data_IF_100539322377
#
_entry.id   IF_100539322377
#
_cell.length_a   1.000
_cell.length_b   1.000
_cell.length_c   1.000
_cell.angle_alpha   90.00
_cell.angle_beta   90.00
_cell.angle_gamma   90.00
#
_symmetry.space_group_name_H-M   'P 1'
#
loop_
_entity.id
_entity.type
_entity.pdbx_description
1 polymer ?
#
# COMPACT_ATOMS: atom_id res chain seq x y z
N UNK A 1 27.13 9.09 0.02
CA UNK A 1 25.42 9.02 0.22
C UNK A 1 24.82 10.78 0.25
N UNK A 2 25.22 11.82 0.94
CA UNK A 2 24.88 13.52 0.50
C UNK A 2 25.07 13.73 -0.64
N UNK A 3 26.36 13.51 -1.56
CA UNK A 3 26.87 14.20 -2.62
C UNK A 3 25.66 13.19 -3.52
N UNK A 4 25.35 11.97 -3.72
CA UNK A 4 24.40 11.32 -4.97
C UNK A 4 22.80 12.61 -4.57
N UNK A 5 22.65 12.46 -3.41
CA UNK A 5 21.01 13.50 -3.11
C UNK A 5 21.52 14.78 -3.49
N UNK A 6 22.06 15.45 -3.36
CA UNK A 6 22.66 16.77 -3.94
C UNK A 6 22.71 16.98 -5.02
N UNK A 7 23.12 15.94 -5.97
CA UNK A 7 22.92 15.82 -7.55
C UNK A 7 21.92 15.48 -8.25
N UNK A 8 20.58 14.71 -6.99
CA UNK A 8 19.25 14.43 -7.35
C UNK A 8 18.41 15.78 -7.19
N UNK A 9 18.62 16.35 -5.92
CA UNK A 9 17.91 17.32 -5.80
C UNK A 9 18.27 18.49 -7.03
N UNK A 10 19.13 18.37 -7.77
CA UNK A 10 19.72 19.73 -8.84
C UNK A 10 19.02 19.46 -10.11
N UNK A 11 18.79 17.71 -10.34
CA UNK A 11 17.85 17.59 -11.55
C UNK A 11 16.24 17.89 -11.29
N UNK A 12 16.01 18.81 -9.63
CA UNK A 12 14.69 18.72 -9.62
C UNK A 12 14.44 20.46 -9.54
N UNK A 13 15.62 20.84 -10.26
CA UNK A 13 16.00 22.32 -9.70
C UNK A 13 16.17 22.91 -8.36
N UNK A 14 15.82 22.42 -7.18
CA UNK A 14 15.87 22.18 -6.07
C UNK A 14 17.84 22.72 -5.75
N UNK A 15 18.49 23.64 -5.74
CA UNK A 15 19.75 23.92 -5.98
C UNK A 15 19.94 25.00 -4.76
N UNK A 16 21.23 24.72 -4.12
CA UNK A 16 21.98 25.47 -2.98
C UNK A 16 22.35 26.51 -4.01
N UNK A 17 22.13 27.67 -3.19
CA UNK A 17 22.58 29.10 -4.01
C UNK A 17 24.08 29.24 -3.05
N UNK A 18 25.30 29.23 -4.19
CA UNK A 18 26.63 28.97 -3.79
C UNK A 18 26.99 30.16 -2.77
N UNK A 19 26.08 31.25 -2.16
CA UNK A 19 26.76 32.50 -1.36
C UNK A 19 26.21 32.28 0.34
N UNK A 20 25.18 30.66 0.64
CA UNK A 20 24.68 30.89 1.70
C UNK A 20 24.66 28.79 2.21
N UNK A 21 25.37 28.66 3.26
CA UNK A 21 25.81 27.13 3.42
C UNK A 21 25.13 26.78 4.92
N UNK A 22 23.89 27.21 4.69
CA UNK A 22 22.88 27.25 5.85
C UNK A 22 21.03 27.43 5.43
N UNK A 23 20.75 26.29 4.71
CA UNK A 23 19.04 26.55 4.58
C UNK A 23 18.91 25.26 3.78
N UNK A 24 19.15 24.09 4.07
CA UNK A 24 18.82 22.67 3.19
C UNK A 24 19.11 21.50 4.29
N UNK A 25 18.14 21.08 5.07
CA UNK A 25 18.61 20.53 6.02
C UNK A 25 18.06 18.61 5.43
N UNK A 26 18.64 17.48 5.35
CA UNK A 26 18.54 15.81 4.36
C UNK A 26 18.31 15.30 6.23
N UNK A 27 17.31 14.58 6.01
CA UNK A 27 16.95 13.39 7.03
C UNK A 27 16.72 12.17 6.63
N UNK A 28 17.57 11.56 7.05
CA UNK A 28 17.13 9.89 6.61
C UNK A 28 16.24 9.52 7.20
N UNK A 29 15.50 9.01 6.81
CA UNK A 29 13.99 8.08 7.33
C UNK A 29 14.11 6.64 7.02
N UNK A 30 15.26 6.02 6.32
CA UNK A 30 15.43 4.80 6.12
C UNK A 30 13.99 4.35 5.35
N UNK A 31 13.29 3.11 5.51
CA UNK A 31 12.37 2.59 4.99
C UNK A 31 11.03 3.45 5.49
N UNK A 32 11.33 4.25 5.87
CA UNK A 32 9.78 4.85 6.72
C UNK A 32 8.77 4.14 7.43
N UNK A 33 8.99 2.88 7.59
CA UNK A 33 8.51 1.73 8.30
C UNK A 33 8.14 0.82 6.81
N UNK A 34 8.13 0.85 5.71
CA UNK A 34 8.31 0.36 4.46
C UNK A 34 8.68 -0.95 4.47
N UNK A 35 8.28 -2.08 3.68
CA UNK A 35 8.89 -3.08 3.60
C UNK A 35 9.29 -3.36 1.66
N UNK A 36 9.01 -2.49 0.85
CA UNK A 36 9.33 -2.37 -0.57
C UNK A 36 10.91 -2.02 -0.92
N UNK A 37 11.74 -2.20 0.30
CA UNK A 37 13.11 -1.96 0.02
C UNK A 37 13.45 -0.15 -0.24
N UNK A 38 12.35 0.05 -0.82
CA UNK A 38 12.57 1.69 -1.39
C UNK A 38 13.72 2.58 0.25
N UNK A 39 13.90 3.62 -0.04
CA UNK A 39 15.01 4.69 1.13
C UNK A 39 14.27 5.85 0.99
N UNK A 40 13.85 6.34 1.46
CA UNK A 40 13.24 7.72 2.13
C UNK A 40 13.88 8.76 2.83
N UNK A 41 14.04 10.12 2.57
CA UNK A 41 14.51 11.33 3.22
C UNK A 41 13.43 12.08 3.31
N UNK A 42 13.56 13.30 4.04
CA UNK A 42 12.74 14.63 4.40
C UNK A 42 13.86 15.52 4.10
N UNK A 43 13.34 16.30 2.76
CA UNK A 43 14.09 17.39 2.89
C UNK A 43 13.35 18.37 3.07
N UNK A 44 14.20 19.60 3.85
CA UNK A 44 13.76 20.91 3.86
C UNK A 44 14.54 21.42 2.86
N UNK A 45 13.96 22.65 2.26
CA UNK A 45 14.85 23.73 1.63
C UNK A 45 13.90 25.19 1.38
N UNK A 46 14.11 26.04 2.77
CA UNK A 46 13.99 27.38 2.51
C UNK A 46 12.24 27.14 3.65
N UNK A 47 11.55 27.63 3.02
CA UNK A 47 10.33 27.25 3.63
C UNK A 47 9.32 25.74 3.03
N UNK A 48 10.02 25.57 1.90
CA UNK A 48 9.58 24.05 1.55
C UNK A 48 9.91 23.06 2.20
N UNK A 49 9.08 21.91 2.29
CA UNK A 49 9.24 20.27 2.96
C UNK A 49 8.68 19.22 1.25
N UNK A 50 9.95 18.52 1.70
CA UNK A 50 9.81 17.37 -0.13
C UNK A 50 9.80 16.12 0.85
N UNK A 51 9.67 14.96 0.04
CA UNK A 51 9.59 13.55 0.24
C UNK A 51 10.32 12.58 -0.94
N UNK A 52 11.93 12.90 -0.80
CA UNK A 52 12.70 12.06 -1.74
C UNK A 52 12.87 10.50 -1.31
N UNK A 53 11.84 9.69 -2.22
CA UNK A 53 12.35 8.11 -2.17
C UNK A 53 13.49 7.75 -3.61
N UNK A 54 13.88 6.89 -3.16
CA UNK A 54 14.99 6.26 -3.51
C UNK A 54 14.06 4.68 -3.97
N UNK A 55 13.97 4.55 -5.03
CA UNK A 55 13.25 3.19 -5.22
C UNK A 55 14.61 2.03 -5.43
N UNK A 56 13.97 0.74 -5.18
CA UNK A 56 14.56 -0.19 -5.43
C UNK A 56 15.07 -0.60 -6.78
N UNK A 57 16.18 -1.12 -7.05
CA UNK A 57 17.26 -1.42 -8.27
C UNK A 57 16.09 -1.85 -9.44
N UNK A 58 15.17 -2.89 -8.84
CA UNK A 58 14.09 -3.78 -10.00
C UNK A 58 12.93 -2.50 -10.15
N UNK A 59 12.71 -1.71 -9.52
CA UNK A 59 11.37 -0.72 -9.28
C UNK A 59 11.62 0.74 -9.88
N UNK A 60 10.12 1.26 -10.20
CA UNK A 60 9.22 0.61 -10.30
C UNK A 60 10.04 -0.40 -11.51
N UNK A 61 8.95 -0.81 -12.43
CA UNK A 61 8.66 -1.96 -13.40
C UNK A 61 8.59 -0.87 -14.58
N UNK A 62 8.74 -1.12 -15.83
CA UNK A 62 8.33 -0.12 -16.96
C UNK A 62 6.75 -0.40 -16.88
N UNK A 63 5.94 -1.39 -17.04
CA UNK A 63 4.77 -1.30 -16.52
C UNK A 63 3.90 -0.89 -15.20
N UNK A 64 4.86 -0.56 -14.86
CA UNK A 64 4.12 0.42 -13.18
C UNK A 64 4.34 1.38 -13.55
N UNK A 65 5.21 1.93 -14.01
CA UNK A 65 5.41 3.65 -14.23
C UNK A 65 4.63 3.64 -15.77
N UNK A 66 3.83 2.77 -16.70
CA UNK A 66 3.22 3.13 -17.53
C UNK A 66 1.37 3.37 -16.54
N UNK A 67 1.22 2.73 -15.80
CA UNK A 67 0.35 3.13 -14.85
C UNK A 67 0.14 4.05 -14.10
N UNK A 68 1.24 4.58 -13.07
CA UNK A 68 1.49 5.26 -11.86
C UNK A 68 1.55 6.59 -13.01
N UNK A 69 2.47 7.10 -13.12
CA UNK A 69 2.65 8.49 -14.15
C UNK A 69 1.46 9.15 -14.79
N UNK A 70 1.21 8.32 -15.58
CA UNK A 70 -0.30 8.82 -16.10
C UNK A 70 -1.53 9.56 -15.64
N UNK A 71 -1.50 8.10 -14.66
CA UNK A 71 -2.98 8.24 -13.64
C UNK A 71 -2.43 9.42 -13.18
N UNK A 72 -1.25 9.68 -12.54
CA UNK A 72 -1.09 10.30 -11.16
C UNK A 72 -1.50 11.80 -12.40
N UNK A 73 -0.89 12.05 -13.15
CA UNK A 73 -0.91 13.14 -13.73
C UNK A 73 -2.17 13.61 -14.44
N UNK A 74 -3.13 12.63 -14.50
CA UNK A 74 -4.77 12.75 -15.06
C UNK A 74 -5.54 12.92 -13.93
N UNK A 75 -5.68 12.65 -12.51
CA UNK A 75 -5.59 13.00 -11.32
C UNK A 75 -5.42 14.65 -10.98
N UNK A 76 -4.38 14.95 -11.36
CA UNK A 76 -4.18 16.23 -10.61
C UNK A 76 -4.13 17.04 -11.82
N UNK A 77 -5.04 17.07 -12.72
CA UNK A 77 -5.61 18.11 -13.83
C UNK A 77 -7.40 17.61 -13.75
N UNK A 78 -7.52 16.96 -13.11
CA UNK A 78 -8.86 16.31 -13.00
C UNK A 78 -10.00 16.82 -11.39
N UNK A 79 -9.30 16.49 -10.73
CA UNK A 79 -9.27 16.08 -9.27
C UNK A 79 -8.98 17.20 -8.29
N UNK A 80 -9.17 18.13 -7.11
CA UNK A 80 -8.63 18.48 -6.37
C UNK A 80 -8.34 17.65 -4.98
N UNK A 81 -7.62 16.73 -5.43
CA UNK A 81 -7.38 15.55 -4.29
C UNK A 81 -6.04 15.70 -3.39
N UNK A 82 -5.68 15.71 -2.55
CA UNK A 82 -4.07 15.93 -2.04
C UNK A 82 -3.67 14.89 -1.93
N UNK A 83 -3.39 14.46 -2.92
CA UNK A 83 -2.26 13.72 -3.31
C UNK A 83 -0.40 13.61 -2.96
N UNK A 84 0.36 12.83 -2.91
CA UNK A 84 1.67 13.28 -2.96
C UNK A 84 1.85 13.00 -4.52
N UNK A 85 1.82 13.77 -5.42
CA UNK A 85 2.60 14.16 -6.93
C UNK A 85 3.75 14.03 -7.07
N UNK A 86 4.20 13.32 -7.49
CA UNK A 86 5.78 13.64 -8.07
C UNK A 86 5.75 14.78 -8.90
N UNK A 87 7.12 15.09 -8.45
CA UNK A 87 7.12 16.75 -9.17
C UNK A 87 8.48 16.68 -9.90
N UNK A 88 7.86 17.24 -11.43
CA UNK A 88 9.01 16.78 -12.59
C UNK A 88 10.62 17.36 -12.26
N UNK A 89 11.20 16.54 -13.01
CA UNK A 89 13.03 17.36 -12.94
C UNK A 89 12.98 18.40 -14.04
N UNK A 90 13.98 18.97 -14.36
CA UNK A 90 14.13 20.29 -15.17
C UNK A 90 13.87 19.34 -16.82
N UNK A 91 13.62 18.37 -16.43
CA UNK A 91 13.84 17.71 -18.27
C UNK A 91 12.47 17.29 -18.48
N UNK A 92 11.26 17.39 -17.29
CA UNK A 92 10.03 17.47 -17.06
C UNK A 92 9.65 15.52 -17.02
N UNK A 93 10.19 14.78 -16.94
CA UNK A 93 10.60 13.38 -16.26
C UNK A 93 10.14 13.50 -14.95
N UNK A 94 9.35 12.41 -14.78
CA UNK A 94 8.53 12.34 -12.96
C UNK A 94 9.92 12.01 -11.85
N UNK A 95 10.75 11.28 -12.79
CA UNK A 95 11.99 9.89 -12.27
C UNK A 95 13.19 10.90 -12.73
N UNK A 96 14.48 10.60 -12.02
CA UNK A 96 15.67 10.69 -12.37
C UNK A 96 16.76 9.66 -12.06
N UNK A 97 17.82 9.61 -12.77
CA UNK A 97 18.65 8.53 -12.74
C UNK A 97 20.00 8.87 -12.33
N UNK A 98 20.72 8.72 -11.15
CA UNK A 98 21.75 9.50 -10.70
C UNK A 98 22.22 8.02 -9.37
N UNK A 99 23.43 7.63 -10.13
CA UNK A 99 24.27 6.65 -9.46
C UNK A 99 23.78 5.08 -9.97
N UNK A 100 22.92 4.65 -10.44
CA UNK A 100 22.92 3.72 -11.01
C UNK A 100 21.01 3.82 -10.38
N UNK A 101 20.77 4.26 -9.92
CA UNK A 101 19.38 4.32 -8.72
C UNK A 101 18.27 5.42 -9.48
N UNK A 102 17.57 4.99 -9.06
CA UNK A 102 15.96 6.06 -9.67
C UNK A 102 15.82 6.35 -8.18
N UNK A 103 15.37 7.79 -8.73
CA UNK A 103 14.68 8.56 -7.71
C UNK A 103 13.41 9.23 -7.78
N UNK A 104 12.29 9.92 -7.14
CA UNK A 104 11.89 10.51 -6.85
C UNK A 104 11.14 11.36 -6.23
N UNK A 105 11.02 12.61 -6.36
CA UNK A 105 10.57 13.54 -5.31
C UNK A 105 9.21 14.05 -5.35
N UNK A 106 8.76 14.73 -4.05
CA UNK A 106 7.16 14.22 -4.62
C UNK A 106 6.99 15.94 -2.74
N UNK A 107 6.61 16.71 -2.73
CA UNK A 107 5.92 17.13 -1.58
C UNK A 107 5.58 16.65 -0.38
N UNK A 108 6.60 17.31 0.61
CA UNK A 108 6.24 16.68 2.01
C UNK A 108 4.46 16.71 2.39
N UNK A 109 3.37 16.17 2.74
CA UNK A 109 2.21 16.13 2.64
C UNK A 109 2.00 16.32 3.99
N UNK A 110 1.28 17.26 4.49
CA UNK A 110 0.44 17.50 6.05
C UNK A 110 -0.10 16.66 6.76
N UNK A 111 -0.33 16.56 7.98
CA UNK A 111 -0.92 15.59 8.75
C UNK A 111 -0.10 14.46 9.51
N UNK A 112 -0.86 13.97 9.77
CA UNK A 112 -0.41 12.56 10.58
C UNK A 112 -1.64 10.74 10.19
N UNK A 113 -1.01 10.04 9.64
CA UNK A 113 -1.74 8.51 9.52
C UNK A 113 -2.41 8.77 10.66
N UNK A 114 -4.05 7.89 10.79
CA UNK A 114 -4.64 7.34 11.86
C UNK A 114 -4.80 5.69 11.93
N UNK A 115 -3.21 5.03 12.27
CA UNK A 115 -3.00 3.72 11.99
C UNK A 115 -3.31 2.83 13.44
N UNK A 116 -2.92 3.40 14.72
CA UNK A 116 -3.02 2.51 15.88
C UNK A 116 -4.33 2.79 16.56
N UNK A 117 -5.06 4.04 16.34
CA UNK A 117 -5.98 4.34 16.91
C UNK A 117 -7.60 4.56 16.68
N UNK A 118 -8.22 4.39 16.99
CA UNK A 118 -10.09 4.38 16.56
C UNK A 118 -10.05 5.35 15.71
N UNK A 119 -10.55 5.13 14.40
CA UNK A 119 -11.03 6.17 13.45
C UNK A 119 -12.61 6.91 13.36
N UNK A 120 -12.14 7.70 13.98
CA UNK A 120 -13.73 8.36 13.91
C UNK A 120 -14.81 8.41 12.80
N UNK A 121 -16.09 8.88 12.39
CA UNK A 121 -16.96 8.26 11.65
C UNK A 121 -16.45 9.57 10.42
N UNK A 122 -16.02 10.46 11.10
CA UNK A 122 -15.89 12.13 10.20
C UNK A 122 -14.15 11.50 9.06
N UNK A 123 -13.70 10.91 9.87
CA UNK A 123 -12.37 10.55 9.41
C UNK A 123 -12.46 9.69 8.36
N UNK A 124 -13.26 8.63 8.72
CA UNK A 124 -13.65 7.52 8.24
C UNK A 124 -14.46 8.22 6.79
N UNK A 125 -15.12 8.69 6.93
CA UNK A 125 -16.16 9.38 5.53
C UNK A 125 -14.98 10.09 4.63
N UNK A 126 -14.36 10.86 5.52
CA UNK A 126 -13.67 11.57 4.44
C UNK A 126 -12.28 10.92 3.60
N UNK A 127 -12.21 9.86 4.45
CA UNK A 127 -11.07 8.98 3.70
C UNK A 127 -11.81 7.98 2.66
N UNK A 128 -13.29 8.03 3.19
CA UNK A 128 -13.88 7.61 1.96
C UNK A 128 -14.18 8.08 0.75
N UNK A 129 -14.87 9.54 0.80
CA UNK A 129 -14.57 10.35 0.07
C UNK A 129 -13.79 10.46 -0.88
N UNK A 130 -12.09 10.68 -0.40
CA UNK A 130 -11.51 10.91 -0.59
C UNK A 130 -10.91 9.45 -2.03
N UNK A 131 -11.30 8.18 -1.45
CA UNK A 131 -10.70 7.06 -2.27
C UNK A 131 -11.82 7.13 -3.25
N UNK A 132 -13.45 7.39 -3.14
CA UNK A 132 -14.23 7.29 -4.13
C UNK A 132 -14.06 8.23 -5.43
N UNK A 133 -13.48 9.64 -4.86
CA UNK A 133 -13.05 10.73 -6.17
C UNK A 133 -11.93 10.15 -6.77
N UNK A 134 -10.81 9.67 -6.20
CA UNK A 134 -9.63 8.61 -6.90
C UNK A 134 -10.40 8.14 -7.98
N UNK A 135 -11.05 6.71 -7.59
CA UNK A 135 -11.31 5.46 -8.25
C UNK A 135 -12.67 6.70 -9.22
N UNK A 136 -13.62 7.24 -9.02
CA UNK A 136 -14.23 7.92 -9.64
C UNK A 136 -13.24 9.04 -11.23
N UNK A 137 -12.16 9.52 -10.85
CA UNK A 137 -11.38 9.86 -11.73
C UNK A 137 -10.43 9.34 -13.05
N UNK A 138 -9.93 8.59 -12.03
CA UNK A 138 -9.23 6.93 -12.52
C UNK A 138 -10.06 6.70 -13.71
N UNK A 139 -11.73 5.94 -13.35
CA UNK A 139 -12.39 5.23 -14.16
C UNK A 139 -12.55 5.93 -15.53
N UNK A 140 -12.12 7.29 -15.40
CA UNK A 140 -12.80 8.49 -16.67
C UNK A 140 -11.39 8.29 -17.74
N UNK A 141 -10.54 8.01 -17.18
CA UNK A 141 -9.28 7.49 -17.78
C UNK A 141 -9.11 6.52 -18.43
N UNK A 142 -9.26 5.58 -17.41
CA UNK A 142 -9.49 3.81 -18.12
C UNK A 142 -10.19 3.30 -17.25
N UNK A 143 -11.05 2.28 -18.45
CA UNK A 143 -11.51 1.87 -17.30
C UNK A 143 -11.69 0.26 -18.46
N UNK A 144 -12.02 -0.94 -17.95
CA UNK A 144 -12.11 -2.21 -18.59
C UNK A 144 -13.05 -3.33 -17.96
N UNK A 145 -13.48 -3.99 -18.82
CA UNK A 145 -14.57 -5.52 -17.92
C UNK A 145 -13.39 -6.55 -18.62
N UNK A 146 -12.66 -6.97 -17.08
CA UNK A 146 -11.85 -8.21 -17.35
C UNK A 146 -11.89 -9.14 -15.71
N UNK A 147 -11.35 -10.67 -15.90
CA UNK A 147 -11.17 -11.72 -14.82
C UNK A 147 -10.08 -10.55 -13.83
N UNK A 148 -10.65 -10.43 -12.44
CA UNK A 148 -9.57 -9.88 -11.34
C UNK A 148 -8.23 -10.92 -11.39
N UNK A 149 -6.94 -9.96 -11.84
CA UNK A 149 -6.05 -10.29 -11.53
C UNK A 149 -5.44 -10.98 -9.96
N UNK A 150 -5.79 -10.09 -8.99
CA UNK A 150 -6.22 -10.35 -7.41
C UNK A 150 -6.52 -11.32 -7.30
N UNK A 151 -7.80 -12.21 -7.83
CA UNK A 151 -8.24 -13.40 -7.37
C UNK A 151 -7.12 -14.56 -8.35
N UNK A 152 -6.54 -14.54 -9.21
CA UNK A 152 -6.16 -15.69 -10.11
C UNK A 152 -4.57 -15.49 -9.22
N UNK A 153 -4.20 -14.56 -8.71
CA UNK A 153 -2.83 -14.62 -8.13
C UNK A 153 -3.43 -15.12 -6.48
N UNK A 154 -4.23 -15.08 -5.75
CA UNK A 154 -4.92 -15.48 -4.39
C UNK A 154 -4.89 -16.93 -4.89
N UNK A 155 -5.90 -17.38 -5.26
CA UNK A 155 -5.85 -18.95 -6.29
C UNK A 155 -4.58 -19.53 -6.44
N UNK A 156 -3.75 -19.00 -7.25
CA UNK A 156 -2.68 -19.79 -7.54
C UNK A 156 -1.39 -19.53 -6.34
N UNK A 157 -1.62 -18.52 -5.41
CA UNK A 157 -1.12 -18.40 -4.10
C UNK A 157 -1.45 -19.64 -3.47
N UNK A 158 -2.57 -19.76 -2.77
CA UNK A 158 -3.32 -20.82 -2.18
C UNK A 158 -2.56 -22.43 -2.45
N UNK A 159 -2.71 -22.59 -4.01
CA UNK A 159 -2.75 -24.11 -4.28
C UNK A 159 -0.98 -24.18 -4.18
N UNK A 160 -0.27 -23.26 -4.14
CA UNK A 160 1.50 -23.16 -4.28
C UNK A 160 1.92 -23.15 -2.87
N UNK A 161 0.99 -23.18 -1.98
CA UNK A 161 0.89 -23.42 -0.46
C UNK A 161 0.56 -24.62 0.13
N UNK A 162 -0.18 -24.88 -0.62
CA UNK A 162 -0.51 -26.45 -0.16
C UNK A 162 0.29 -27.63 -1.25
N UNK A 163 0.78 -27.26 -2.24
CA UNK A 163 1.84 -28.12 -2.48
C UNK A 163 2.91 -28.14 -2.42
N UNK A 164 3.89 -27.78 -1.68
CA UNK A 164 4.78 -27.35 -1.23
C UNK A 164 4.97 -26.42 0.25
N UNK A 165 4.86 -25.18 -0.23
CA UNK A 165 5.55 -24.31 1.19
C UNK A 165 4.79 -24.38 2.89
N UNK A 166 3.76 -24.98 2.91
CA UNK A 166 2.74 -24.94 3.61
C UNK A 166 3.34 -26.32 4.87
N UNK A 167 3.75 -27.46 4.56
CA UNK A 167 4.17 -28.61 4.85
C UNK A 167 6.09 -27.71 5.53
N UNK A 168 6.46 -27.62 4.66
CA UNK A 168 7.87 -26.61 4.68
C UNK A 168 7.79 -25.82 5.77
N UNK A 169 7.12 -24.65 6.11
CA UNK A 169 6.28 -23.86 7.27
C UNK A 169 6.46 -24.37 8.83
N UNK A 170 5.71 -25.49 8.44
CA UNK A 170 5.61 -26.14 9.98
C UNK A 170 6.86 -26.94 9.98
N UNK A 171 7.63 -27.04 9.78
CA UNK A 171 9.45 -27.86 9.42
C UNK A 171 10.28 -27.00 10.10
N UNK A 172 10.24 -25.96 9.94
CA UNK A 172 11.15 -24.80 9.31
C UNK A 172 11.16 -23.87 10.96
N UNK A 173 12.15 -23.26 11.37
CA UNK A 173 11.89 -21.83 12.58
C UNK A 173 12.41 -20.97 11.82
N UNK A 174 12.07 -19.97 12.08
CA UNK A 174 13.06 -18.43 12.45
C UNK A 174 13.97 -18.35 13.28
N UNK A 175 15.19 -18.69 12.43
CA UNK A 175 17.10 -18.28 13.33
C UNK A 175 17.03 -17.12 13.74
N UNK A 176 16.38 -15.95 13.52
CA UNK A 176 17.24 -14.56 13.72
C UNK A 176 15.25 -14.32 15.01
N UNK A 177 14.94 -15.33 15.29
CA UNK A 177 13.81 -15.37 16.55
C UNK A 177 13.21 -13.71 16.67
N UNK A 178 12.53 -13.16 15.40
CA UNK A 178 11.69 -12.02 14.82
C UNK A 178 9.69 -12.86 14.71
N UNK A 179 10.15 -14.21 14.26
CA UNK A 179 8.34 -14.31 14.74
C UNK A 179 8.44 -15.58 15.83
N UNK A 180 7.53 -14.84 16.57
CA UNK A 180 6.84 -15.80 17.56
C UNK A 180 6.62 -16.96 17.68
N UNK A 181 6.74 -18.14 17.98
CA UNK A 181 6.32 -19.38 17.60
C UNK A 181 4.76 -19.50 17.70
N UNK A 182 3.99 -19.22 18.93
CA UNK A 182 2.76 -19.14 19.12
C UNK A 182 1.92 -18.42 18.08
N UNK A 183 2.55 -16.82 17.57
CA UNK A 183 2.00 -16.37 16.26
C UNK A 183 2.03 -17.17 15.16
N UNK A 184 3.14 -17.47 14.90
CA UNK A 184 3.36 -18.79 13.78
C UNK A 184 2.37 -19.60 13.92
N UNK A 185 2.35 -20.58 14.97
CA UNK A 185 1.09 -21.12 15.35
C UNK A 185 -0.33 -20.54 14.65
N UNK A 186 -0.75 -19.92 15.33
CA UNK A 186 -2.13 -19.26 15.22
C UNK A 186 -2.35 -18.92 13.02
N UNK A 187 -1.45 -18.47 12.91
CA UNK A 187 -1.41 -18.25 10.95
C UNK A 187 -1.64 -19.67 10.31
N UNK A 188 -0.82 -20.42 10.80
CA UNK A 188 -0.76 -21.81 9.99
C UNK A 188 -2.10 -22.73 10.38
N UNK A 189 -2.76 -22.12 11.64
CA UNK A 189 -4.11 -23.33 11.50
C UNK A 189 -4.93 -22.48 11.32
N UNK A 190 -4.83 -21.06 11.33
CA UNK A 190 -6.01 -20.46 10.08
C UNK A 190 -5.94 -20.68 8.94
N UNK A 191 -4.67 -20.18 7.93
CA UNK A 191 -4.67 -20.62 7.17
C UNK A 191 -5.52 -21.99 6.66
N UNK A 192 -4.62 -22.93 7.29
CA UNK A 192 -5.86 -24.46 7.47
C UNK A 192 -6.77 -24.86 7.55
N UNK A 193 -7.48 -24.14 8.16
CA UNK A 193 -9.37 -23.95 8.82
C UNK A 193 -9.80 -23.26 7.53
N UNK A 194 -9.05 -21.95 7.18
CA UNK A 194 -10.40 -21.10 6.12
C UNK A 194 -9.26 -21.57 4.36
N UNK A 195 -8.55 -21.69 4.44
CA UNK A 195 -7.89 -21.40 2.65
C UNK A 195 -8.61 -22.65 2.22
N UNK A 196 -9.41 -23.78 2.22
CA UNK A 196 -10.36 -24.40 1.15
C UNK A 196 -11.66 -23.61 0.93
N UNK A 197 -11.92 -22.97 2.07
CA UNK A 197 -13.11 -22.05 1.80
C UNK A 197 -13.16 -20.90 0.42
N UNK A 198 -12.20 -20.29 1.20
CA UNK A 198 -11.40 -19.38 0.56
C UNK A 198 -11.26 -19.28 -0.79
N UNK A 199 -10.56 -20.88 -1.09
CA UNK A 199 -10.43 -21.36 -2.48
C UNK A 199 -11.50 -21.56 -3.57
N UNK A 200 -12.40 -22.06 -2.35
CA UNK A 200 -13.63 -22.25 -4.00
C UNK A 200 -14.00 -20.95 -3.85
N UNK A 201 -14.47 -20.10 -2.98
CA UNK A 201 -14.83 -18.47 -3.45
C UNK A 201 -14.77 -17.90 -4.47
N UNK A 202 -12.79 -17.53 -4.14
CA UNK A 202 -12.38 -17.59 -5.26
C UNK A 202 -12.11 -17.99 -6.88
N UNK A 203 -12.24 -19.29 -6.83
CA UNK A 203 -12.27 -20.22 -8.22
C UNK A 203 -13.98 -19.14 -8.88
N UNK A 204 -15.20 -19.72 -8.10
CA UNK A 204 -16.46 -19.08 -8.34
C UNK A 204 -15.98 -17.62 -8.76
N UNK A 205 -15.68 -16.77 -8.88
CA UNK A 205 -15.62 -15.51 -9.26
C UNK A 205 -14.12 -15.32 -10.46
N UNK A 206 -13.47 -16.48 -10.14
CA UNK A 206 -12.35 -16.41 -11.70
C UNK A 206 -12.43 -15.81 -12.66
N UNK A 207 -13.22 -16.45 -13.72
CA UNK A 207 -13.84 -15.93 -14.48
C UNK A 207 -14.49 -14.36 -14.49
N UNK A 208 -15.19 -14.27 -13.40
CA UNK A 208 -16.73 -12.98 -13.57
C UNK A 208 -15.68 -12.19 -13.87
N UNK A 209 -15.95 -11.39 -14.85
CA UNK A 209 -15.66 -9.76 -15.64
C UNK A 209 -15.88 -8.83 -13.82
N UNK A 210 -14.74 -8.04 -13.96
CA UNK A 210 -15.06 -7.39 -13.03
C UNK A 210 -14.59 -5.62 -13.54
N UNK A 211 -15.31 -4.51 -12.96
CA UNK A 211 -14.75 -3.77 -13.60
C UNK A 211 -13.12 -3.15 -12.96
N UNK A 212 -12.18 -2.96 -13.97
CA UNK A 212 -10.66 -2.40 -13.32
C UNK A 212 -10.24 -1.04 -13.81
N UNK A 213 -9.94 -0.57 -13.36
CA UNK A 213 -9.69 1.06 -12.96
C UNK A 213 -7.55 1.09 -13.07
N UNK A 214 -7.51 1.98 -12.96
CA UNK A 214 -5.79 2.15 -12.07
C UNK A 214 -6.93 2.44 -10.86
N UNK A 215 -6.03 1.64 -9.60
CA UNK A 215 -6.28 1.89 -8.15
C UNK A 215 -5.25 2.10 -7.71
N UNK A 216 -4.85 2.52 -6.49
CA UNK A 216 -3.41 3.04 -5.42
C UNK A 216 -3.15 1.19 -5.44
N UNK A 217 -3.72 0.48 -4.96
CA UNK A 217 -3.41 -0.79 -5.24
C UNK A 217 -2.00 -1.51 -4.01
N UNK A 218 -2.04 -0.41 -2.76
CA UNK A 218 -1.86 -1.15 -1.42
C UNK A 218 -2.01 -0.01 -0.91
N UNK A 219 -3.01 0.61 -0.38
CA UNK A 219 -4.03 1.80 0.17
C UNK A 219 -3.46 1.29 1.55
N UNK A 220 -3.64 2.07 2.51
CA UNK A 220 -3.54 1.21 4.14
C UNK A 220 -3.79 2.71 5.08
N UNK A 221 -4.41 2.50 6.17
CA UNK A 221 -4.40 3.62 7.45
C UNK A 221 -3.18 4.48 7.26
N UNK A 222 -1.70 3.54 7.12
CA UNK A 222 -0.83 4.31 7.50
C UNK A 222 -0.55 5.33 5.95
N UNK A 223 -1.45 5.42 5.15
CA UNK A 223 -1.19 6.04 3.22
C UNK A 223 -1.81 6.96 3.95
N UNK A 224 -3.03 7.05 4.51
CA UNK A 224 -4.04 8.31 4.19
C UNK A 224 -3.61 9.28 5.61
N UNK A 225 -2.98 10.75 5.33
CA UNK A 225 -2.79 11.15 6.48
C UNK A 225 -4.19 12.22 6.79
N UNK A 226 -4.47 12.63 7.60
CA UNK A 226 -5.42 14.01 8.69
C UNK A 226 -4.91 14.78 9.05
N UNK A 227 -5.39 16.13 8.60
CA UNK A 227 -5.54 17.36 9.88
C UNK A 227 -6.77 17.12 10.06
N UNK A 228 -7.19 17.11 11.34
CA UNK A 228 -8.22 17.06 12.53
C UNK A 228 -9.34 15.79 11.77
N UNK A 229 -10.40 16.19 11.27
CA UNK A 229 -11.25 15.14 10.25
C UNK A 229 -11.28 15.16 8.92
N UNK A 230 -10.28 15.96 8.17
CA UNK A 230 -10.43 16.03 6.81
C UNK A 230 -8.67 15.42 6.12
N UNK A 231 -8.55 14.62 5.04
CA UNK A 231 -8.09 13.81 4.68
C UNK A 231 -6.74 15.20 4.00
N UNK A 232 -5.94 15.08 4.75
CA UNK A 232 -4.93 16.20 4.09
C UNK A 232 -3.31 15.69 3.18
N UNK A 233 -3.46 14.36 2.93
CA UNK A 233 -2.59 13.42 2.09
C UNK A 233 -2.57 12.15 1.84
N UNK A 234 -2.81 12.14 0.65
CA UNK A 234 -2.66 10.47 0.52
C UNK A 234 -1.16 10.24 -0.61
N UNK A 235 -0.53 9.12 0.40
CA UNK A 235 0.95 8.74 -0.40
C UNK A 235 1.31 7.41 -0.93
N UNK A 236 2.50 6.79 -1.35
CA UNK A 236 2.46 5.59 -1.94
C UNK A 236 1.74 4.74 -2.93
N UNK A 237 2.18 5.65 -3.80
CA UNK A 237 1.46 5.02 -5.08
C UNK A 237 2.25 3.99 -5.77
N UNK A 238 3.54 3.40 -5.27
CA UNK A 238 4.44 2.35 -5.95
C UNK A 238 3.55 1.10 -6.18
N UNK A 239 2.74 0.99 -5.81
CA UNK A 239 1.35 -0.40 -6.28
C UNK A 239 0.61 0.34 -7.01
N UNK A 240 0.54 1.15 -7.70
CA UNK A 240 -0.54 1.01 -8.68
C UNK A 240 -0.70 -0.03 -9.94
N UNK A 241 -1.86 -0.15 -10.42
CA UNK A 241 -2.25 -1.13 -11.10
C UNK A 241 -3.65 -1.26 -11.56
N UNK A 242 -3.92 -1.31 -12.78
CA UNK A 242 -5.56 -2.29 -13.24
C UNK A 242 -5.78 -3.14 -12.56
N UNK A 243 -6.78 -3.02 -11.67
CA UNK A 243 -7.65 -3.48 -10.69
C UNK A 243 -9.01 -3.23 -10.58
N UNK A 244 -9.98 -4.13 -10.12
CA UNK A 244 -11.33 -3.76 -9.04
C UNK A 244 -10.74 -2.43 -7.82
N UNK A 245 -11.30 -1.70 -8.20
CA UNK A 245 -11.68 -0.65 -7.14
C UNK A 245 -12.03 -1.25 -5.68
N UNK A 246 -12.68 -2.48 -5.80
CA UNK A 246 -12.74 -3.03 -4.55
C UNK A 246 -11.54 -4.00 -3.63
N UNK A 247 -10.23 -3.83 -4.61
CA UNK A 247 -9.14 -3.97 -3.81
C UNK A 247 -8.71 -3.11 -2.68
N UNK A 248 -8.90 -1.49 -3.32
CA UNK A 248 -8.34 -0.39 -2.69
C UNK A 248 -9.24 -0.21 -1.17
N UNK A 249 -10.48 -0.63 -1.44
CA UNK A 249 -11.64 -0.32 -0.43
C UNK A 249 -11.58 -1.57 0.69
N UNK A 250 -11.15 -2.35 0.13
CA UNK A 250 -10.80 -4.30 1.29
C UNK A 250 -9.59 -3.76 2.31
N UNK A 251 -8.39 -2.97 1.41
CA UNK A 251 -7.14 -2.93 1.99
C UNK A 251 -7.44 -1.89 3.28
N UNK A 252 -7.65 -0.42 2.63
CA UNK A 252 -8.12 0.67 3.48
C UNK A 252 -8.82 0.31 4.42
N UNK A 253 -10.33 0.66 4.39
CA UNK A 253 -10.69 0.27 5.41
C UNK A 253 -10.17 -0.94 6.40
N UNK A 254 -10.11 -2.46 5.56
CA UNK A 254 -9.87 -3.20 6.69
C UNK A 254 -8.41 -3.21 7.64
N UNK A 255 -7.64 -2.38 7.07
CA UNK A 255 -6.42 -1.87 7.87
C UNK A 255 -6.28 -0.76 9.15
N UNK A 256 -7.54 -0.24 9.62
CA UNK A 256 -7.53 0.70 10.68
C UNK A 256 -7.77 -0.27 11.75
N UNK A 257 -7.80 0.36 13.12
CA UNK A 257 -6.69 0.15 14.10
C UNK A 257 -8.30 -0.80 15.15
N UNK A 258 -9.70 -0.61 14.70
CA UNK A 258 -10.43 -1.30 15.61
C UNK A 258 -10.17 -3.07 15.14
N UNK A 259 -9.63 -2.99 14.10
CA UNK A 259 -9.50 -4.75 13.32
C UNK A 259 -11.06 -4.88 13.30
N UNK A 260 -12.41 -4.55 13.64
CA UNK A 260 -13.48 -4.76 13.42
C UNK A 260 -14.22 -4.81 12.43
N UNK A 261 -14.96 -6.44 12.17
CA UNK A 261 -15.46 -5.63 10.98
C UNK A 261 -16.44 -4.38 10.66
N UNK A 262 -16.80 -4.02 12.09
CA UNK A 262 -17.11 -2.64 11.54
C UNK A 262 -16.48 -1.35 10.81
N UNK A 263 -15.62 -1.06 11.27
CA UNK A 263 -14.62 -0.29 10.32
C UNK A 263 -14.87 -0.37 8.65
N UNK A 264 -14.39 -1.81 8.76
CA UNK A 264 -14.56 -2.04 6.85
C UNK A 264 -16.25 -2.05 6.95
N UNK A 265 -17.11 -2.12 7.41
CA UNK A 265 -18.67 -2.13 7.22
C UNK A 265 -19.03 -0.83 6.39
N UNK A 266 -18.62 0.09 8.09
CA UNK A 266 -18.82 1.79 8.13
C UNK A 266 -18.03 2.11 6.59
N UNK A 267 -17.09 1.94 6.06
CA UNK A 267 -16.38 2.53 5.44
C UNK A 267 -16.92 1.70 3.90
N UNK A 268 -17.21 0.84 3.53
CA UNK A 268 -18.28 0.04 2.40
C UNK A 268 -19.53 1.64 2.45
N UNK A 269 -20.10 1.49 3.41
CA UNK A 269 -21.07 2.16 3.32
C UNK A 269 -20.91 3.59 3.39
N UNK A 270 -20.05 4.49 3.82
CA UNK A 270 -19.80 5.90 3.38
C UNK A 270 -18.81 5.94 2.27
N UNK A 271 -18.01 5.08 1.90
CA UNK A 271 -17.92 5.05 0.43
C UNK A 271 -19.03 5.32 -0.71
N UNK A 272 -20.53 4.00 -0.30
CA UNK A 272 -21.65 3.97 -1.54
C UNK A 272 -22.48 5.49 -1.84
N UNK A 273 -21.54 6.41 -0.15
CA UNK A 273 -22.47 7.53 -0.24
C UNK A 273 -21.98 8.21 -2.07
N UNK A 274 -20.45 8.05 -2.41
CA UNK A 274 -19.77 8.85 -3.06
C UNK A 274 -19.64 8.23 -4.72
N UNK A 275 -19.49 6.83 -4.55
CA UNK A 275 -19.87 5.89 -5.57
C UNK A 275 -20.85 4.43 -5.29
N UNK A 276 -21.30 4.80 -6.60
CA UNK A 276 -22.48 2.93 -6.51
C UNK A 276 -21.78 1.47 -6.08
N UNK A 277 -22.03 0.53 -5.07
CA UNK A 277 -21.25 -0.61 -5.02
C UNK A 277 -22.47 -1.19 -5.03
N UNK A 278 -22.43 -2.14 -6.20
CA UNK A 278 -23.73 -3.35 -6.36
C UNK A 278 -23.28 -4.76 -5.33
N UNK A 279 -23.69 -5.82 -5.56
CA UNK A 279 -23.61 -6.97 -4.37
C UNK A 279 -22.43 -7.59 -4.72
N UNK A 280 -22.28 -7.87 -5.95
CA UNK A 280 -20.74 -8.55 -6.61
C UNK A 280 -19.69 -7.68 -5.96
N UNK A 281 -19.61 -6.00 -6.11
CA UNK A 281 -18.57 -5.24 -5.16
C UNK A 281 -18.52 -5.22 -3.63
N UNK A 282 -19.78 -5.64 -3.30
CA UNK A 282 -19.89 -5.68 -1.70
C UNK A 282 -18.82 -7.00 -1.70
N UNK A 283 -19.48 -8.46 -2.53
CA UNK A 283 -19.28 -9.66 -2.28
C UNK A 283 -17.07 -9.70 -2.31
N UNK A 284 -17.19 -9.15 -3.24
CA UNK A 284 -15.69 -8.73 -3.79
C UNK A 284 -14.84 -8.08 -2.53
N UNK A 285 -15.37 -7.22 -2.06
CA UNK A 285 -14.77 -6.22 -1.01
C UNK A 285 -14.33 -7.77 0.25
N UNK A 286 -15.26 -7.84 0.87
CA UNK A 286 -15.08 -9.16 1.89
C UNK A 286 -14.49 -10.05 1.11
N UNK A 287 -14.08 -10.62 0.10
CA UNK A 287 -13.31 -11.31 -0.68
C UNK A 287 -12.09 -11.14 -0.22
N UNK A 288 -11.80 -10.37 -1.24
CA UNK A 288 -10.34 -9.88 -0.81
C UNK A 288 -9.20 -9.33 0.64
N UNK A 289 -10.40 -8.60 0.96
CA UNK A 289 -10.21 -8.86 2.72
C UNK A 289 -10.10 -9.88 3.51
N UNK A 290 -10.99 -11.08 3.68
CA UNK A 290 -10.82 -12.16 4.05
C UNK A 290 -9.30 -13.07 3.71
N UNK A 291 -8.75 -13.09 1.94
CA UNK A 291 -7.66 -13.23 1.18
C UNK A 291 -6.73 -12.44 2.19
N UNK A 292 -6.64 -11.25 2.27
CA UNK A 292 -5.58 -10.42 2.71
C UNK A 292 -5.24 -11.02 4.13
N UNK A 293 -6.47 -11.26 5.22
CA UNK A 293 -6.56 -11.47 6.47
C UNK A 293 -5.49 -13.49 6.67
N UNK A 294 -6.11 -13.88 5.74
CA UNK A 294 -5.64 -15.23 5.34
C UNK A 294 -4.01 -15.41 5.08
N UNK A 295 -3.53 -14.80 3.58
CA UNK A 295 -2.66 -15.01 3.39
C UNK A 295 -1.49 -14.14 3.56
N UNK A 296 -1.58 -12.89 4.03
CA UNK A 296 -0.58 -11.95 4.07
C UNK A 296 0.43 -12.64 5.38
N UNK A 297 -0.51 -13.34 6.87
CA UNK A 297 0.64 -14.13 7.45
C UNK A 297 1.63 -15.02 7.34
N UNK A 298 1.00 -16.00 6.17
CA UNK A 298 1.38 -16.65 5.70
C UNK A 298 2.38 -16.03 4.26
N UNK A 299 2.41 -15.01 3.82
CA UNK A 299 3.52 -14.55 2.79
C UNK A 299 4.74 -13.98 3.93
N UNK A 300 4.46 -13.52 5.08
CA UNK A 300 5.60 -12.52 5.24
C UNK A 300 6.34 -14.07 6.27
N UNK A 301 5.13 -15.41 6.82
CA UNK A 301 5.91 -16.38 7.34
C UNK A 301 7.34 -16.78 6.02
N UNK A 302 6.80 -16.95 5.03
CA UNK A 302 7.83 -17.02 3.12
C UNK A 302 8.62 -16.00 3.46
N UNK A 303 8.31 -15.26 3.32
CA UNK A 303 9.74 -14.03 3.91
C UNK A 303 11.11 -14.45 4.68
N UNK A 304 10.31 -14.68 6.04
CA UNK A 304 11.14 -14.49 7.38
C UNK A 304 11.55 -15.80 6.84
N UNK A 305 11.43 -17.24 6.99
CA UNK A 305 11.65 -18.13 7.07
C UNK A 305 11.91 -19.02 6.07
N UNK A 306 11.63 -18.87 4.86
CA UNK A 306 11.95 -19.84 3.44
C UNK A 306 12.57 -18.67 2.87
N UNK A 307 12.18 -17.39 2.61
CA UNK A 307 13.88 -16.72 1.55
C UNK A 307 14.66 -15.74 2.49
N UNK A 308 14.35 -16.23 3.65
CA UNK A 308 15.38 -15.57 5.09
C UNK A 308 15.73 -14.07 5.17
N UNK A 309 14.76 -13.49 4.52
CA UNK A 309 14.71 -12.01 4.51
C UNK A 309 15.33 -11.42 5.65
N UNK A 310 15.66 -10.40 5.41
CA UNK A 310 16.62 -9.32 6.57
C UNK A 310 15.77 -8.40 6.47
N UNK A 311 14.98 -7.57 7.49
CA UNK A 311 14.30 -6.32 7.59
C UNK A 311 15.28 -5.33 8.47
N UNK A 312 15.13 -4.53 8.60
CA UNK A 312 15.80 -3.30 8.74
C UNK A 312 14.95 -2.87 10.59
N UNK A 313 14.05 -3.47 10.59
CA UNK A 313 13.05 -3.30 11.60
C UNK A 313 12.39 -4.50 12.05
N UNK A 314 13.05 -5.29 13.54
CA UNK A 314 12.20 -6.50 12.99
C UNK A 314 10.87 -6.04 14.13
N UNK A 315 11.22 -5.24 14.59
CA UNK A 315 9.69 -4.74 16.02
C UNK A 315 8.43 -4.24 14.98
N UNK A 316 8.67 -3.74 14.11
CA UNK A 316 7.59 -3.33 12.93
C UNK A 316 6.94 -4.73 12.29
N UNK A 317 8.58 -5.69 11.95
CA UNK A 317 7.58 -7.25 11.44
C UNK A 317 7.21 -8.03 12.25
N UNK A 318 7.09 -7.62 13.58
CA UNK A 318 6.56 -8.37 15.23
C UNK A 318 5.12 -7.76 15.21
N UNK A 319 5.19 -6.46 14.79
CA UNK A 319 3.86 -5.99 15.59
C UNK A 319 2.97 -6.09 14.11
N UNK A 320 3.40 -5.93 13.06
CA UNK A 320 2.06 -6.07 11.65
C UNK A 320 1.98 -7.63 11.74
N UNK A 321 2.90 -8.85 12.51
CA UNK A 321 2.44 -10.01 12.53
C UNK A 321 0.70 -10.29 13.58
N UNK A 322 1.61 -9.54 14.59
CA UNK A 322 0.44 -9.68 15.91
C UNK A 322 -0.57 -8.99 15.42
N UNK A 323 -0.73 -8.06 14.42
CA UNK A 323 -1.96 -7.17 14.45
C UNK A 323 -2.83 -8.30 13.35
N UNK A 324 -2.13 -9.14 12.47
CA UNK A 324 -2.91 -10.30 11.42
C UNK A 324 -3.36 -11.17 12.24
N UNK A 325 -2.39 -11.73 13.38
CA UNK A 325 -3.39 -12.44 14.18
C UNK A 325 -4.84 -12.14 14.64
N UNK A 326 -4.50 -11.15 15.44
CA UNK A 326 -6.35 -10.43 15.74
C UNK A 326 -7.13 -10.04 15.31
N UNK A 327 -6.63 -9.95 13.65
CA UNK A 327 -7.87 -9.88 12.75
C UNK A 327 -8.22 -11.34 12.54
N UNK A 328 -7.55 -12.23 12.63
CA UNK A 328 -8.04 -14.11 12.75
C UNK A 328 -9.03 -14.39 13.56
N UNK A 329 -8.95 -13.47 14.46
CA UNK A 329 -9.78 -14.04 15.95
C UNK A 329 -11.15 -13.17 16.19
N UNK A 330 -12.19 -14.89 15.99
CA UNK A 330 -13.20 -14.20 16.10
C UNK A 330 -13.58 -12.79 17.43
N UNK A 331 -14.07 -12.09 16.88
CA UNK A 331 -14.79 -11.05 18.02
C UNK A 331 -15.42 -11.71 19.24
N UNK A 332 -15.32 -11.89 20.15
CA UNK A 332 -15.45 -12.70 21.47
C UNK A 332 -16.61 -11.81 21.92
#
# INVERSE_FOLDING_TARGET
MSVSIIRVLQNYGIGYAASKPNSQEIEALGSAGGFSGAEFWKITAGANQYCLRRWPNSKPTRSQADVIYPTLEYVRRHADLPLAFPIQTVHGEPLCRVDNARWELSRWMPGEPIAETEINDNQLRAAARALAEFHNTTSSLSQQQRASPAIDFRSTMIDRLWATQFEQLQGTQDAAGVVDSGVKKMLLDQFRYQAHALRQQLELLRSVPVLQIPIIGDIWSDHVLFNNDEVSGIVDFGAMKLESPCLDIARLFGSYADYSSEALRRGISYYGEFRELNDLDRSLIELYDRGYVILAGIQWLIWIELEQRVFSDNESVRQRLRRLVRRCEPAI
#
